data_IF_628123983112
#
_entry.id   IF_628123983112
#
_cell.length_a   1.000
_cell.length_b   1.000
_cell.length_c   1.000
_cell.angle_alpha   90.00
_cell.angle_beta   90.00
_cell.angle_gamma   90.00
#
_symmetry.space_group_name_H-M   'P 1'
#
loop_
_entity.id
_entity.type
_entity.pdbx_description
1 polymer ?
#
# COMPACT_ATOMS: atom_id res chain seq x y z
N UNK A 1 -39.48 11.47 -44.42
CA UNK A 1 -39.15 10.99 -42.66
C UNK A 1 -38.20 10.75 -42.66
N UNK A 2 -36.98 11.22 -42.71
CA UNK A 2 -35.65 10.58 -42.32
C UNK A 2 -34.43 11.61 -41.45
N UNK A 3 -34.95 12.92 -41.53
CA UNK A 3 -34.55 13.28 -40.32
C UNK A 3 -33.95 13.00 -38.59
N UNK A 4 -35.06 12.41 -37.77
CA UNK A 4 -35.52 12.31 -36.47
C UNK A 4 -34.21 10.75 -36.09
N UNK A 5 -34.35 10.31 -37.47
CA UNK A 5 -33.67 8.51 -36.63
C UNK A 5 -32.28 8.64 -36.87
N UNK A 6 -31.58 9.82 -37.29
CA UNK A 6 -30.25 9.94 -37.15
C UNK A 6 -29.93 11.26 -35.79
N UNK A 7 -30.54 11.60 -35.13
CA UNK A 7 -30.13 11.78 -33.85
C UNK A 7 -30.46 11.10 -32.88
N UNK A 8 -31.00 9.69 -32.95
CA UNK A 8 -31.46 9.07 -31.68
C UNK A 8 -30.18 8.24 -31.81
N UNK A 9 -29.09 7.56 -33.12
CA UNK A 9 -28.21 7.04 -32.87
C UNK A 9 -27.02 7.35 -32.51
N UNK A 10 -26.79 8.70 -32.75
CA UNK A 10 -25.43 9.46 -31.79
C UNK A 10 -25.53 9.51 -30.55
N UNK A 11 -26.69 9.77 -29.46
CA UNK A 11 -26.80 9.39 -28.80
C UNK A 11 -27.04 9.05 -27.93
N UNK A 12 -27.02 7.45 -28.39
CA UNK A 12 -27.37 6.07 -27.83
C UNK A 12 -25.31 5.59 -28.05
N UNK A 13 -24.53 6.05 -28.79
CA UNK A 13 -22.90 6.02 -29.06
C UNK A 13 -22.36 6.83 -28.00
N UNK A 14 -23.01 7.16 -26.79
CA UNK A 14 -22.25 8.28 -26.11
C UNK A 14 -22.20 7.55 -24.95
N UNK A 15 -23.06 6.68 -24.84
CA UNK A 15 -23.35 5.62 -22.99
C UNK A 15 -22.89 4.47 -23.10
N UNK A 16 -22.00 4.48 -24.26
CA UNK A 16 -21.07 2.80 -24.10
C UNK A 16 -19.73 3.18 -23.54
N UNK A 17 -19.71 4.52 -23.76
CA UNK A 17 -17.67 4.90 -23.17
C UNK A 17 -17.71 5.01 -21.28
N UNK A 18 -17.94 4.12 -21.22
CA UNK A 18 -17.43 4.67 -19.40
C UNK A 18 -16.29 4.46 -19.64
N UNK A 19 -15.27 5.28 -19.80
CA UNK A 19 -13.42 4.43 -18.88
C UNK A 19 -13.46 4.24 -17.90
N UNK A 20 -13.62 2.65 -17.77
CA UNK A 20 -13.48 1.88 -16.84
C UNK A 20 -12.04 2.62 -16.20
N UNK A 21 -11.97 3.54 -15.59
CA UNK A 21 -10.36 4.23 -15.54
C UNK A 21 -9.33 2.95 -14.40
N UNK A 22 -8.85 2.23 -15.57
CA UNK A 22 -7.66 1.20 -15.23
C UNK A 22 -6.21 1.98 -14.73
N UNK A 23 -6.87 2.91 -12.92
CA UNK A 23 -5.90 3.00 -12.55
C UNK A 23 -4.70 1.82 -12.18
N UNK A 24 -3.34 2.28 -13.21
CA UNK A 24 -2.67 1.59 -13.28
C UNK A 24 -2.09 1.33 -11.86
N UNK A 25 -2.20 0.01 -11.19
CA UNK A 25 -1.68 -0.05 -10.09
C UNK A 25 -0.45 -0.88 -10.15
N UNK A 26 0.43 -0.43 -9.31
CA UNK A 26 1.79 -1.28 -9.57
C UNK A 26 2.50 -1.26 -7.53
N UNK A 27 3.29 -1.87 -7.46
CA UNK A 27 4.18 -2.03 -5.85
C UNK A 27 4.37 -0.79 -5.51
N UNK A 28 4.61 0.48 -6.24
CA UNK A 28 4.43 1.73 -5.54
C UNK A 28 3.58 2.86 -5.53
N UNK A 29 2.32 2.27 -5.44
CA UNK A 29 1.14 2.46 -4.47
C UNK A 29 0.78 2.17 -3.27
N UNK A 30 1.65 1.34 -3.21
CA UNK A 30 2.07 1.36 -1.39
C UNK A 30 3.04 2.11 -1.05
N UNK A 31 2.48 2.60 -0.03
CA UNK A 31 3.52 4.36 0.47
C UNK A 31 3.14 3.82 1.84
N UNK A 32 4.76 4.02 2.55
CA UNK A 32 5.03 4.28 3.97
C UNK A 32 5.58 5.40 4.50
N UNK A 33 4.87 5.51 5.64
CA UNK A 33 4.94 6.58 6.31
C UNK A 33 5.63 6.73 7.49
N UNK A 34 6.64 7.55 8.12
CA UNK A 34 7.21 7.54 9.68
C UNK A 34 6.57 8.80 10.67
N UNK A 35 6.96 8.62 11.80
CA UNK A 35 6.75 9.68 12.44
C UNK A 35 7.06 9.14 13.69
N UNK A 36 7.78 10.20 14.70
CA UNK A 36 7.54 9.47 16.02
C UNK A 36 7.06 10.03 16.51
N UNK A 37 6.59 9.02 17.65
CA UNK A 37 5.38 8.60 18.95
C UNK A 37 5.78 8.93 20.12
N UNK A 38 5.63 9.55 20.77
CA UNK A 38 5.51 9.53 22.21
C UNK A 38 5.78 8.03 22.96
N UNK A 39 6.32 7.56 22.80
CA UNK A 39 6.79 5.52 23.53
C UNK A 39 7.78 5.53 23.58
N UNK A 40 8.91 5.66 24.61
CA UNK A 40 10.60 5.73 24.52
C UNK A 40 10.39 4.16 25.61
N UNK A 41 11.10 3.48 24.89
CA UNK A 41 11.68 2.08 25.77
C UNK A 41 13.18 2.19 25.92
N UNK A 42 14.07 2.46 26.92
CA UNK A 42 15.30 2.68 27.23
C UNK A 42 15.80 3.71 26.89
N UNK A 43 15.51 4.58 26.76
CA UNK A 43 15.78 6.37 26.10
C UNK A 43 15.74 6.41 24.69
N UNK A 44 15.24 5.11 24.09
CA UNK A 44 15.23 5.00 22.33
C UNK A 44 13.84 5.66 22.03
N UNK A 45 13.47 6.43 21.05
CA UNK A 45 12.28 7.24 20.88
C UNK A 45 11.54 5.82 19.90
N UNK A 46 10.04 5.69 20.50
CA UNK A 46 9.26 5.64 19.22
C UNK A 46 9.42 5.80 18.09
N UNK A 47 9.13 4.75 17.37
CA UNK A 47 8.58 5.22 15.94
C UNK A 47 7.39 4.56 14.86
N UNK A 48 6.50 4.93 14.76
CA UNK A 48 5.35 3.93 14.00
C UNK A 48 5.51 3.95 12.52
N UNK A 49 5.41 3.35 11.63
CA UNK A 49 5.26 3.40 10.16
C UNK A 49 3.96 3.23 9.97
N UNK A 50 3.55 3.68 9.09
CA UNK A 50 2.09 3.59 8.55
C UNK A 50 2.20 2.95 6.80
N UNK A 51 1.56 1.62 6.74
CA UNK A 51 1.80 1.37 5.43
C UNK A 51 0.41 1.65 4.78
N UNK A 52 0.58 2.23 3.59
CA UNK A 52 -1.06 2.55 3.24
C UNK A 52 -0.91 2.02 1.51
N UNK A 53 -1.92 0.86 1.08
CA UNK A 53 -2.43 0.84 0.23
C UNK A 53 -3.31 1.83 -0.76
N UNK A 54 -2.34 2.62 -1.70
CA UNK A 54 -2.95 3.85 -2.54
C UNK A 54 -3.56 3.26 -3.65
N UNK A 55 -3.71 1.48 -4.11
CA UNK A 55 -4.24 1.30 -4.97
C UNK A 55 -5.43 1.07 -5.22
N UNK A 56 -6.44 1.58 -5.77
CA UNK A 56 -7.99 1.11 -5.81
C UNK A 56 -8.22 -0.59 -5.93
N UNK A 57 -7.17 -1.49 -6.30
CA UNK A 57 -7.18 -2.92 -5.68
C UNK A 57 -6.55 -3.16 -4.15
N UNK A 58 -6.81 -4.36 -4.40
CA UNK A 58 -5.99 -4.94 -2.96
C UNK A 58 -4.77 -5.13 -3.75
N UNK A 59 -4.06 -5.18 -2.44
CA UNK A 59 -2.70 -5.49 -2.42
C UNK A 59 -1.86 -6.40 -1.69
N UNK A 60 -1.42 -7.59 -1.78
CA UNK A 60 -0.93 -8.44 -1.05
C UNK A 60 0.74 -9.01 -1.36
N UNK A 61 0.98 -9.70 -0.50
CA UNK A 61 2.65 -10.07 -0.82
C UNK A 61 3.49 -9.01 -0.64
N UNK A 62 3.05 -8.04 0.10
CA UNK A 62 4.10 -6.53 0.21
C UNK A 62 5.23 -6.95 0.89
N UNK A 63 6.23 -6.77 0.25
CA UNK A 63 7.90 -7.02 0.38
C UNK A 63 8.59 -5.56 -0.18
N UNK A 64 8.80 -5.23 1.42
CA UNK A 64 10.06 -4.27 1.80
C UNK A 64 11.63 -4.57 1.60
N UNK A 65 12.38 -3.84 1.09
CA UNK A 65 14.31 -3.45 1.22
C UNK A 65 14.29 -3.48 2.69
N UNK A 66 14.54 -4.13 3.44
CA UNK A 66 14.97 -3.71 5.52
C UNK A 66 15.83 -4.26 5.46
N UNK A 67 17.40 -4.28 4.70
CA UNK A 67 18.53 -4.57 4.77
C UNK A 67 18.90 -3.99 5.96
N UNK A 68 19.34 -4.53 7.33
CA UNK A 68 20.03 -3.65 8.17
C UNK A 68 19.51 -3.23 9.50
N UNK A 69 17.62 -3.07 8.58
CA UNK A 69 16.77 -2.87 10.02
C UNK A 69 16.79 -3.45 11.17
N UNK A 70 16.61 -2.79 12.36
CA UNK A 70 16.86 -3.40 13.71
C UNK A 70 15.40 -2.16 14.76
N UNK A 71 15.53 -2.98 15.65
CA UNK A 71 14.13 -2.29 16.49
C UNK A 71 15.23 -2.71 17.84
N UNK A 72 14.92 -1.69 18.76
CA UNK A 72 15.45 -1.99 20.16
C UNK A 72 14.07 -2.67 20.94
N UNK A 73 13.26 -3.00 20.11
CA UNK A 73 11.78 -3.86 20.90
C UNK A 73 11.17 -5.25 19.44
N UNK A 74 11.33 -5.65 20.31
CA UNK A 74 10.39 -7.00 19.33
C UNK A 74 9.16 -6.28 18.74
N UNK A 75 9.53 -7.49 17.62
CA UNK A 75 8.44 -6.32 16.28
C UNK A 75 7.14 -7.20 16.68
N UNK A 76 6.11 -6.99 16.28
CA UNK A 76 4.79 -7.82 15.56
C UNK A 76 5.29 -8.13 14.78
N UNK A 77 5.49 -10.05 14.67
CA UNK A 77 5.58 -10.54 13.47
C UNK A 77 4.48 -10.91 12.79
N UNK A 78 3.65 -10.39 13.03
CA UNK A 78 1.90 -10.29 12.16
C UNK A 78 2.03 -9.18 11.20
N UNK A 79 2.45 -8.03 11.79
CA UNK A 79 3.11 -6.79 10.83
C UNK A 79 3.89 -6.66 9.77
N UNK A 80 5.17 -7.06 10.54
CA UNK A 80 6.38 -7.30 9.71
C UNK A 80 7.37 -8.44 9.99
N UNK A 81 7.52 -9.45 9.01
CA UNK A 81 8.87 -10.51 9.33
C UNK A 81 9.70 -10.22 8.52
N UNK A 82 10.72 -9.97 9.03
CA UNK A 82 11.93 -10.04 8.58
C UNK A 82 13.12 -11.21 7.83
N UNK A 83 13.19 -11.76 6.93
CA UNK A 83 13.80 -12.53 6.19
C UNK A 83 15.32 -12.12 5.44
N UNK A 84 16.62 -12.19 6.68
CA UNK A 84 17.32 -11.76 5.22
C UNK A 84 17.17 -10.34 5.60
N UNK A 85 17.64 -9.37 4.54
CA UNK A 85 17.40 -8.29 3.50
C UNK A 85 15.73 -7.70 3.65
N UNK A 86 15.14 -8.87 3.10
CA UNK A 86 13.69 -8.78 3.12
C UNK A 86 12.60 -8.11 4.15
N UNK A 87 11.81 -7.64 4.26
CA UNK A 87 10.17 -7.69 5.02
C UNK A 87 9.67 -7.96 4.20
N UNK A 88 8.53 -9.16 5.04
CA UNK A 88 7.48 -9.39 4.56
C UNK A 88 6.38 -8.57 5.58
N UNK A 89 5.42 -8.26 5.01
CA UNK A 89 4.39 -7.27 5.84
C UNK A 89 3.09 -8.00 5.67
N UNK A 90 2.26 -7.38 6.73
CA UNK A 90 0.87 -8.26 7.24
C UNK A 90 1.37 -9.47 7.07
N UNK A 91 1.81 -10.12 7.46
CA UNK A 91 1.83 -11.86 7.03
C UNK A 91 1.43 -12.09 5.62
N UNK A 92 2.30 -11.10 4.72
CA UNK A 92 1.40 -11.39 3.16
C UNK A 92 -0.11 -11.36 2.86
N UNK A 93 -1.23 -10.81 3.79
CA UNK A 93 -2.37 -10.53 3.75
C UNK A 93 -2.58 -9.14 2.78
N UNK A 94 -3.86 -9.25 2.49
CA UNK A 94 -4.13 -8.57 0.91
C UNK A 94 -4.18 -6.81 1.88
N UNK A 95 -4.02 -6.23 1.34
CA UNK A 95 -4.75 -4.34 1.90
C UNK A 95 -5.69 -4.37 0.89
N UNK A 96 -7.08 -3.59 1.54
CA UNK A 96 -8.01 -3.31 0.55
C UNK A 96 -7.56 -1.97 0.18
N UNK A 97 -7.89 -1.73 -0.69
CA UNK A 97 -7.55 0.10 -1.54
C UNK A 97 -8.16 0.89 0.03
N UNK A 98 -7.30 1.81 0.18
CA UNK A 98 -7.36 3.01 1.19
C UNK A 98 -6.59 2.25 2.58
N UNK A 99 -6.59 0.83 2.64
CA UNK A 99 -6.80 -0.03 3.99
C UNK A 99 -4.91 0.83 4.95
N UNK A 100 -5.07 0.88 5.89
CA UNK A 100 -3.45 1.36 6.65
C UNK A 100 -3.39 0.11 7.57
N UNK A 101 -2.08 -0.54 7.62
CA UNK A 101 -1.19 -0.95 8.66
C UNK A 101 -0.58 -0.07 9.75
N UNK A 102 -0.01 -0.64 10.35
CA UNK A 102 0.81 0.81 11.70
C UNK A 102 2.07 -0.34 11.92
N UNK A 103 2.97 -0.50 11.70
CA UNK A 103 4.18 -1.30 12.59
C UNK A 103 5.24 0.15 13.42
N UNK A 104 4.82 -0.16 14.81
CA UNK A 104 5.41 0.06 15.28
C UNK A 104 7.23 -0.39 15.91
N UNK A 105 8.10 0.46 15.90
CA UNK A 105 9.41 0.10 16.17
C UNK A 105 10.60 1.26 17.34
N UNK A 106 11.41 0.58 17.91
CA UNK A 106 12.04 1.92 18.75
C UNK A 106 13.37 1.89 17.63
N UNK A 107 14.08 3.20 17.61
CA UNK A 107 15.04 3.16 17.13
C UNK A 107 15.36 4.72 17.01
N UNK A 108 16.55 5.16 16.41
CA UNK A 108 17.13 6.23 17.12
C UNK A 108 16.58 7.43 15.75
N UNK A 109 16.80 6.60 14.31
CA UNK A 109 15.47 7.81 13.24
C UNK A 109 15.07 6.76 12.50
N UNK A 110 13.97 7.24 11.80
CA UNK A 110 13.47 6.80 10.37
C UNK A 110 13.88 5.68 9.83
N UNK A 111 13.79 4.49 9.47
CA UNK A 111 14.39 3.70 8.55
C UNK A 111 13.95 4.15 7.29
N UNK A 112 15.03 3.83 6.30
CA UNK A 112 14.88 3.83 5.29
C UNK A 112 14.08 2.27 4.30
N UNK A 113 12.72 2.30 4.34
CA UNK A 113 12.19 1.20 3.62
C UNK A 113 11.91 1.45 2.43
N UNK A 114 12.38 0.56 1.30
CA UNK A 114 12.43 0.61 -0.24
C UNK A 114 11.11 -0.87 -0.48
N UNK A 115 10.08 -0.01 -1.19
CA UNK A 115 9.15 -1.33 -1.84
C UNK A 115 9.76 -2.21 -2.99
N UNK A 116 10.23 -3.33 -2.96
CA UNK A 116 10.62 -4.54 -3.80
C UNK A 116 9.60 -4.65 -4.47
N UNK A 117 8.65 -5.09 -4.13
CA UNK A 117 7.44 -5.65 -5.13
C UNK A 117 6.10 -5.89 -4.19
N UNK A 118 4.63 -6.01 -4.82
CA UNK A 118 3.84 -5.97 -3.99
C UNK A 118 2.99 -6.96 -5.37
N UNK A 119 2.11 -7.98 -4.92
CA UNK A 119 1.19 -8.38 -5.79
C UNK A 119 -0.12 -8.37 -5.98
N UNK A 120 -1.00 -7.54 -7.36
CA UNK A 120 -2.28 -6.81 -7.51
C UNK A 120 -3.15 -7.67 -7.17
N UNK A 121 -4.06 -7.75 -6.64
CA UNK A 121 -5.24 -8.62 -6.43
C UNK A 121 -6.46 -8.10 -7.37
N UNK A 122 -7.67 -8.02 -7.15
CA UNK A 122 -8.93 -7.87 -7.58
C UNK A 122 -8.98 -6.36 -7.01
N UNK A 123 -9.56 -5.43 -7.98
CA UNK A 123 -10.03 -3.87 -8.28
C UNK A 123 -11.46 -3.87 -7.83
N UNK A 124 -12.23 -3.26 -6.70
CA UNK A 124 -13.26 -2.88 -6.33
C UNK A 124 -14.31 -2.14 -7.04
#
# INVERSE_FOLDING_TARGET
>A
MAATTCKLVCLLLIFVFVPQGNGECNAKNVTIVQYFIYNMIKYVPGIQARVTNTCPCEVSDIKFSCGGFKSSTTLDSSMIKQTGDVCLINNGNALLPTQQIYIDYNWWSPFNFTVISAKIGRCS
#
